data_IF_166827658352
#
_entry.id   IF_166827658352
#
_cell.length_a   1.000
_cell.length_b   1.000
_cell.length_c   1.000
_cell.angle_alpha   90.00
_cell.angle_beta   90.00
_cell.angle_gamma   90.00
#
_symmetry.space_group_name_H-M   'P 1'
#
loop_
_entity.id
_entity.type
_entity.pdbx_description
1 polymer ?
#
# COMPACT_ATOMS: atom_id res chain seq x y z
N UNK A 1 -22.76 -54.78 6.23
CA UNK A 1 -22.76 -54.31 7.63
C UNK A 1 -21.61 -53.49 7.62
N UNK A 2 -21.93 -52.26 8.54
CA UNK A 2 -20.56 -51.75 8.76
C UNK A 2 -19.74 -51.00 7.61
N UNK A 3 -20.18 -49.76 7.78
CA UNK A 3 -19.70 -48.25 8.13
C UNK A 3 -18.35 -47.83 8.76
N UNK A 4 -18.33 -46.65 7.86
CA UNK A 4 -16.73 -45.71 8.15
C UNK A 4 -16.50 -45.09 7.20
N UNK A 5 -17.17 -43.68 7.06
CA UNK A 5 -16.67 -42.65 8.53
C UNK A 5 -16.82 -41.61 7.79
N UNK A 6 -17.43 -40.78 7.22
CA UNK A 6 -17.21 -39.56 6.99
C UNK A 6 -16.37 -38.24 7.60
N UNK A 7 -15.25 -38.17 7.16
CA UNK A 7 -13.97 -37.27 7.39
C UNK A 7 -14.42 -36.35 7.49
N UNK A 8 -15.31 -35.28 8.59
CA UNK A 8 -16.06 -34.26 8.85
C UNK A 8 -14.42 -34.20 10.02
N UNK A 9 -13.63 -32.85 9.18
CA UNK A 9 -12.66 -31.91 10.34
C UNK A 9 -10.84 -31.93 9.45
N UNK A 10 -11.14 -31.94 7.95
CA UNK A 10 -10.06 -31.00 7.72
C UNK A 10 -10.48 -29.40 8.18
N UNK A 11 -10.72 -29.11 8.88
CA UNK A 11 -10.26 -27.38 8.88
C UNK A 11 -9.85 -27.25 7.95
N UNK A 12 -10.76 -26.37 6.88
CA UNK A 12 -10.52 -25.38 6.00
C UNK A 12 -8.91 -24.35 6.26
N UNK A 13 -7.83 -25.05 5.81
CA UNK A 13 -6.28 -24.18 6.50
C UNK A 13 -7.02 -22.37 6.14
N UNK A 14 -7.19 -22.13 6.38
CA UNK A 14 -7.43 -20.66 6.51
C UNK A 14 -5.90 -20.11 5.69
N UNK A 15 -5.90 -20.25 4.86
CA UNK A 15 -4.99 -19.10 3.91
C UNK A 15 -4.75 -17.63 4.54
N UNK A 16 -4.71 -17.36 5.53
CA UNK A 16 -5.29 -16.48 6.50
C UNK A 16 -5.79 -14.76 5.97
N UNK A 17 -7.09 -14.86 6.08
CA UNK A 17 -7.91 -13.80 6.04
C UNK A 17 -6.80 -12.91 7.31
N UNK A 18 -6.57 -11.98 6.90
CA UNK A 18 -5.10 -10.38 7.40
C UNK A 18 -5.45 -9.68 7.32
N UNK A 19 -6.92 -9.10 7.46
CA UNK A 19 -6.81 -7.56 6.83
C UNK A 19 -6.40 -6.46 8.40
N UNK A 20 -5.98 -5.65 7.47
CA UNK A 20 -5.68 -4.01 8.70
C UNK A 20 -4.28 -4.18 8.43
N UNK A 21 -3.38 -3.36 9.41
CA UNK A 21 -2.01 -2.82 8.95
C UNK A 21 -0.78 -4.63 9.07
N UNK A 22 -0.03 -4.09 7.94
CA UNK A 22 1.35 -4.97 7.81
C UNK A 22 2.41 -4.34 7.93
N UNK A 23 3.09 -4.51 8.55
CA UNK A 23 4.60 -4.32 8.30
C UNK A 23 5.33 -5.49 8.33
N UNK A 24 6.20 -5.82 6.80
CA UNK A 24 6.99 -7.04 7.11
C UNK A 24 8.49 -6.51 7.28
N UNK A 25 9.87 -7.53 7.45
CA UNK A 25 11.17 -6.81 7.59
C UNK A 25 11.41 -6.33 6.45
N UNK A 26 11.24 -7.05 5.00
CA UNK A 26 11.48 -6.78 4.07
C UNK A 26 11.29 -4.53 3.87
N UNK A 27 9.68 -4.39 4.04
CA UNK A 27 9.69 -3.16 4.41
C UNK A 27 10.04 -2.29 5.60
N UNK A 28 10.64 -2.66 6.44
CA UNK A 28 11.37 -2.42 7.38
C UNK A 28 13.01 -2.09 7.34
N UNK A 29 13.07 -2.88 6.38
CA UNK A 29 15.01 -2.55 5.97
C UNK A 29 14.54 -1.35 4.72
N UNK A 30 13.80 -1.70 3.66
CA UNK A 30 13.23 -0.75 2.57
C UNK A 30 13.03 0.85 3.12
N UNK A 31 12.43 0.65 4.47
CA UNK A 31 12.22 2.31 5.06
C UNK A 31 13.59 2.75 5.28
N UNK A 32 14.59 1.72 6.18
CA UNK A 32 15.96 2.18 6.88
C UNK A 32 16.76 2.83 5.90
N UNK A 33 16.79 2.03 4.80
CA UNK A 33 17.76 2.36 3.88
C UNK A 33 17.01 3.53 3.26
N UNK A 34 16.19 3.73 2.68
CA UNK A 34 15.79 4.98 2.09
C UNK A 34 15.79 5.93 3.09
N UNK A 35 15.60 5.83 4.60
CA UNK A 35 15.91 6.55 5.74
C UNK A 35 17.71 7.55 5.45
N UNK A 36 18.21 6.22 5.66
CA UNK A 36 19.97 6.70 5.86
C UNK A 36 20.20 7.15 4.48
N UNK A 37 19.94 6.65 3.53
CA UNK A 37 20.30 7.23 2.23
C UNK A 37 19.97 8.74 1.74
N UNK A 38 18.50 9.03 2.38
CA UNK A 38 18.05 10.45 2.49
C UNK A 38 18.79 12.18 3.28
N UNK A 39 18.99 10.91 4.45
CA UNK A 39 19.92 11.77 5.49
C UNK A 39 21.60 11.87 4.88
N UNK A 40 22.21 10.41 4.49
CA UNK A 40 23.55 10.40 3.84
C UNK A 40 23.38 12.04 2.63
N UNK A 41 22.37 11.98 1.53
CA UNK A 41 22.25 13.04 0.62
C UNK A 41 21.75 14.36 0.80
N UNK A 42 21.49 14.20 2.15
CA UNK A 42 21.06 16.18 2.50
C UNK A 42 21.83 17.07 2.41
N UNK A 43 23.84 16.70 2.84
CA UNK A 43 24.28 17.66 2.93
C UNK A 43 24.72 17.92 1.17
N UNK A 44 24.39 17.16 0.18
CA UNK A 44 24.81 17.22 -1.21
C UNK A 44 23.47 17.86 -2.24
N UNK A 45 22.29 17.66 -1.90
CA UNK A 45 21.38 17.73 -2.79
C UNK A 45 20.17 17.92 -1.67
N UNK A 46 19.54 18.32 -0.90
CA UNK A 46 17.87 18.60 -0.07
C UNK A 46 16.95 18.62 -1.12
N UNK A 47 16.96 18.60 -2.38
CA UNK A 47 15.66 18.67 -2.72
C UNK A 47 15.85 17.20 -3.45
N UNK A 48 16.68 16.57 -3.80
CA UNK A 48 16.69 15.18 -4.59
C UNK A 48 16.44 14.35 -2.94
N UNK A 49 17.21 14.78 -1.81
CA UNK A 49 16.72 13.87 -0.04
C UNK A 49 15.36 13.94 -0.31
N UNK A 50 14.87 15.04 -0.41
CA UNK A 50 13.05 14.79 0.26
C UNK A 50 12.39 13.84 -0.55
N UNK A 51 12.87 13.87 -2.40
CA UNK A 51 12.28 13.65 -3.29
C UNK A 51 12.59 12.49 -2.90
N UNK A 52 13.58 11.60 -2.45
CA UNK A 52 13.64 10.02 -2.17
C UNK A 52 12.70 9.69 -0.86
N UNK A 53 12.29 10.48 -0.26
CA UNK A 53 11.28 10.23 1.26
C UNK A 53 9.86 10.29 0.73
N UNK A 54 9.14 10.89 -0.42
CA UNK A 54 7.91 11.28 -0.45
C UNK A 54 7.44 9.81 -0.97
N UNK A 55 8.33 9.30 -2.02
CA UNK A 55 7.21 7.92 -2.54
C UNK A 55 7.73 6.96 -1.80
N UNK A 56 8.66 6.74 -0.86
CA UNK A 56 8.82 5.81 0.38
C UNK A 56 7.72 5.60 1.52
N UNK A 57 7.33 7.67 1.51
CA UNK A 57 5.83 7.10 2.81
C UNK A 57 5.07 7.00 1.71
N UNK A 58 4.38 7.04 0.82
CA UNK A 58 3.42 6.89 -0.13
C UNK A 58 3.16 5.34 -0.25
N UNK A 59 4.44 4.68 -0.74
CA UNK A 59 4.12 3.28 -0.89
C UNK A 59 4.29 2.63 0.41
N UNK A 60 4.33 2.85 1.82
CA UNK A 60 4.17 2.53 3.02
C UNK A 60 2.60 2.72 3.54
N UNK A 61 2.24 3.76 2.92
CA UNK A 61 0.43 4.09 2.79
C UNK A 61 -0.16 2.71 2.14
N UNK A 62 0.87 2.80 1.14
CA UNK A 62 -0.35 1.79 0.01
C UNK A 62 -0.06 0.38 0.37
N UNK A 63 0.92 -0.22 0.33
CA UNK A 63 1.58 -0.94 1.07
C UNK A 63 1.24 -1.87 2.40
N UNK A 64 0.87 -1.10 3.12
CA UNK A 64 1.25 -1.17 4.37
C UNK A 64 0.35 -1.10 5.42
N UNK A 65 -0.63 0.48 5.34
CA UNK A 65 -1.55 1.01 5.89
C UNK A 65 -2.56 0.68 5.32
N UNK A 66 -3.05 1.13 4.12
CA UNK A 66 -4.29 1.12 3.41
C UNK A 66 -4.06 -0.20 2.24
N UNK A 67 -3.59 -0.68 1.81
CA UNK A 67 -3.61 -2.13 1.31
C UNK A 67 -4.28 -1.79 0.20
N UNK A 68 -3.85 -1.12 -0.94
CA UNK A 68 -4.21 -0.61 -2.19
C UNK A 68 -3.97 -1.56 -3.30
N UNK A 69 -5.03 -1.83 -4.41
CA UNK A 69 -4.43 -2.22 -5.34
C UNK A 69 -3.42 -1.99 -6.21
N UNK A 70 -2.28 -2.92 -6.91
CA UNK A 70 -1.04 -2.32 -7.59
C UNK A 70 -0.98 -1.90 -8.77
N UNK A 71 -2.54 -1.49 -9.40
CA UNK A 71 -2.92 -0.53 -10.41
C UNK A 71 -2.63 1.10 -10.20
N UNK A 72 -3.44 1.39 -9.80
CA UNK A 72 -3.16 2.63 -8.39
C UNK A 72 -2.21 2.98 -8.24
N UNK A 73 -1.02 2.05 -7.49
CA UNK A 73 0.46 2.62 -7.39
C UNK A 73 0.88 2.91 -7.94
N UNK A 74 1.34 1.84 -9.44
CA UNK A 74 2.31 2.56 -11.10
C UNK A 74 1.64 3.70 -11.64
N UNK A 75 0.03 3.74 -11.39
CA UNK A 75 0.00 5.20 -11.89
C UNK A 75 0.12 6.41 -11.01
N UNK A 76 0.33 6.54 -9.84
CA UNK A 76 0.48 7.38 -9.01
C UNK A 76 2.50 7.40 -9.20
N UNK A 77 3.30 5.94 -8.89
CA UNK A 77 4.67 5.81 -9.25
C UNK A 77 4.81 6.79 -10.89
N UNK A 78 4.06 6.18 -11.26
CA UNK A 78 4.58 6.91 -13.00
C UNK A 78 4.33 8.89 -12.97
N UNK A 79 2.83 8.98 -12.31
CA UNK A 79 2.75 10.49 -12.42
C UNK A 79 4.23 11.31 -11.23
N UNK A 80 4.58 10.50 -10.48
CA UNK A 80 5.40 11.12 -9.74
C UNK A 80 6.77 11.11 -10.31
N UNK A 81 7.15 10.04 -11.41
CA UNK A 81 8.58 10.13 -11.69
C UNK A 81 8.33 11.34 -12.52
N UNK A 82 7.54 11.26 -13.34
CA UNK A 82 7.31 12.32 -14.25
C UNK A 82 7.26 13.99 -13.88
N UNK A 83 6.65 13.72 -12.94
CA UNK A 83 6.69 15.26 -13.18
C UNK A 83 7.67 16.31 -11.90
N UNK A 84 7.83 14.78 -10.60
CA UNK A 84 9.60 15.41 -9.96
C UNK A 84 10.37 15.73 -10.31
N UNK A 85 10.82 14.45 -11.23
CA UNK A 85 11.81 14.36 -12.48
C UNK A 85 11.83 15.99 -13.23
N UNK A 86 10.47 15.99 -13.90
CA UNK A 86 10.40 17.35 -14.53
C UNK A 86 11.06 18.39 -14.10
N UNK A 87 10.15 18.54 -12.84
CA UNK A 87 10.81 19.84 -12.19
C UNK A 87 11.98 19.54 -11.43
N UNK A 88 12.31 18.70 -11.07
CA UNK A 88 14.20 18.81 -10.92
C UNK A 88 14.73 19.46 -11.44
N UNK A 89 14.30 18.96 -12.63
CA UNK A 89 15.46 18.76 -14.08
C UNK A 89 14.98 20.35 -14.43
N UNK A 90 14.44 20.91 -14.08
CA UNK A 90 14.14 22.69 -14.60
C UNK A 90 14.35 23.31 -13.32
N UNK A 91 14.87 22.93 -12.32
CA UNK A 91 14.88 23.85 -10.75
C UNK A 91 13.63 24.28 -10.33
N UNK A 92 12.45 24.10 -10.74
CA UNK A 92 11.28 24.75 -9.96
C UNK A 92 10.83 24.25 -8.85
N UNK A 93 9.87 24.91 -8.22
CA UNK A 93 9.69 24.90 -6.71
C UNK A 93 8.90 23.93 -6.40
N UNK A 94 9.82 22.37 -5.92
CA UNK A 94 8.82 21.63 -5.94
C UNK A 94 7.37 21.44 -5.07
N UNK A 95 7.34 22.23 -4.03
CA UNK A 95 5.85 22.38 -3.10
C UNK A 95 5.04 21.99 -3.60
N UNK A 96 4.31 22.43 -5.35
CA UNK A 96 3.51 22.12 -6.06
C UNK A 96 3.35 20.80 -6.49
N UNK A 97 4.16 20.39 -7.53
CA UNK A 97 4.21 19.38 -7.78
C UNK A 97 4.59 18.17 -6.64
N UNK A 98 4.79 18.11 -5.33
CA UNK A 98 5.04 17.19 -4.38
C UNK A 98 3.19 17.56 -3.81
N UNK A 99 2.78 18.59 -3.79
CA UNK A 99 1.22 18.72 -2.79
C UNK A 99 0.53 18.49 -3.79
N UNK A 100 0.90 18.26 -5.05
CA UNK A 100 -0.17 17.23 -5.93
C UNK A 100 -0.13 16.04 -5.89
N UNK A 101 0.56 15.27 -5.92
CA UNK A 101 0.85 14.38 -5.63
C UNK A 101 0.49 14.04 -4.25
N UNK A 102 0.65 14.54 -3.28
CA UNK A 102 0.52 13.79 -2.06
C UNK A 102 -1.54 13.86 -2.39
N UNK A 103 -1.78 14.66 -3.07
CA UNK A 103 -3.49 14.86 -3.03
C UNK A 103 -3.88 13.35 -4.11
N UNK A 104 -3.24 13.41 -5.27
CA UNK A 104 -3.55 12.42 -6.16
C UNK A 104 -3.37 10.84 -5.29
N UNK A 105 -2.51 10.93 -4.01
CA UNK A 105 -2.24 9.65 -3.63
C UNK A 105 -3.20 9.21 -2.71
N UNK A 106 -3.73 10.62 -2.19
CA UNK A 106 -5.03 10.52 -0.90
C UNK A 106 -6.07 10.15 -1.44
N UNK A 107 -6.36 10.68 -3.31
CA UNK A 107 -7.85 10.58 -4.04
C UNK A 107 -7.38 9.14 -3.55
N UNK A 108 -6.58 8.32 -4.92
CA UNK A 108 -6.29 7.02 -4.89
C UNK A 108 -6.61 6.00 -3.98
N UNK A 109 -6.09 6.39 -2.39
CA UNK A 109 -6.26 5.55 -1.38
C UNK A 109 -8.00 5.96 -0.75
N UNK A 110 -8.85 7.13 -0.72
CA UNK A 110 -10.26 7.31 -0.57
C UNK A 110 -10.61 6.44 -1.57
N UNK A 111 -10.40 6.03 -3.66
CA UNK A 111 -11.37 5.21 -3.95
C UNK A 111 -11.16 4.16 -3.68
N UNK A 112 -9.80 3.55 -3.44
CA UNK A 112 -9.56 2.10 -2.84
C UNK A 112 -10.54 2.23 -1.84
N UNK A 113 -10.40 2.38 -0.77
CA UNK A 113 -11.58 2.69 0.53
C UNK A 113 -12.72 2.48 0.10
N UNK A 114 -13.31 2.87 -0.70
CA UNK A 114 -14.79 2.43 -1.09
C UNK A 114 -15.08 0.94 -1.96
N UNK A 115 -13.69 0.10 -2.34
CA UNK A 115 -14.00 -1.21 -2.60
C UNK A 115 -14.38 -2.35 -1.53
N UNK A 116 -15.66 -3.28 -2.28
CA UNK A 116 -15.77 -4.24 -1.11
C UNK A 116 -14.73 -5.16 -0.79
N UNK A 117 -13.41 -4.92 -1.43
CA UNK A 117 -12.21 -5.47 -1.01
C UNK A 117 -11.28 -5.00 -0.21
N UNK A 118 -11.66 -3.72 0.05
CA UNK A 118 -11.06 -2.60 1.03
C UNK A 118 -10.76 -3.98 2.37
N UNK A 119 -9.33 -4.17 3.12
CA UNK A 119 -9.17 -4.84 3.88
C UNK A 119 -7.83 -4.19 4.07
N UNK A 120 -7.26 -2.55 4.28
CA UNK A 120 -6.60 -1.95 5.07
C UNK A 120 -6.98 -1.47 6.61
N UNK A 121 -5.97 -0.62 7.16
CA UNK A 121 -6.55 -0.30 8.28
C UNK A 121 -8.25 0.30 8.54
N UNK A 122 -8.81 0.37 9.67
CA UNK A 122 -9.85 0.91 9.53
C UNK A 122 -11.03 -0.38 8.88
N UNK A 123 -10.57 -1.20 8.73
CA UNK A 123 -11.41 -2.14 7.82
C UNK A 123 -12.83 -2.60 8.38
N UNK A 124 -12.98 -2.76 9.83
CA UNK A 124 -13.73 -3.42 10.54
C UNK A 124 -15.26 -2.14 10.32
N UNK A 125 -14.85 -0.84 10.29
CA UNK A 125 -15.59 0.40 10.40
C UNK A 125 -15.58 0.90 8.89
N UNK A 126 -14.67 0.61 8.16
CA UNK A 126 -14.90 0.99 6.59
C UNK A 126 -15.87 0.14 5.93
N UNK A 127 -15.76 -1.35 5.79
CA UNK A 127 -16.24 -2.19 5.07
C UNK A 127 -16.15 -3.82 6.03
N UNK A 128 -17.75 -3.63 6.86
CA UNK A 128 -17.70 -4.68 7.94
C UNK A 128 -17.86 -5.95 6.89
N UNK A 129 -19.08 -5.83 6.28
CA UNK A 129 -18.86 -6.90 5.15
C UNK A 129 -17.72 -7.92 4.69
N UNK A 130 -16.55 -7.42 5.23
CA UNK A 130 -15.23 -7.92 4.79
C UNK A 130 -15.29 -9.60 4.23
N UNK A 131 -15.46 -9.64 5.75
CA UNK A 131 -15.01 -11.30 6.07
C UNK A 131 -16.12 -12.31 4.99
N UNK A 132 -17.04 -11.50 5.27
CA UNK A 132 -18.33 -12.20 4.38
C UNK A 132 -18.02 -12.47 3.20
N UNK A 133 -17.31 -11.18 2.33
CA UNK A 133 -16.45 -11.27 0.98
C UNK A 133 -15.94 -12.23 0.79
N UNK A 134 -14.61 -12.37 2.00
CA UNK A 134 -13.82 -12.87 1.64
C UNK A 134 -14.29 -14.35 1.49
N UNK A 135 -14.79 -14.95 2.59
CA UNK A 135 -15.52 -16.23 2.96
C UNK A 135 -15.97 -16.50 1.35
N UNK A 136 -17.13 -15.90 0.64
CA UNK A 136 -17.60 -16.41 -0.41
C UNK A 136 -16.71 -16.14 -2.16
N UNK A 137 -15.63 -15.69 -1.58
CA UNK A 137 -14.48 -15.78 -2.93
C UNK A 137 -13.81 -17.08 -2.85
N UNK A 138 -13.88 -17.47 -1.57
CA UNK A 138 -12.57 -18.73 -1.36
C UNK A 138 -13.55 -19.76 -0.97
N UNK A 139 -15.25 -19.91 -1.43
CA UNK A 139 -15.90 -21.16 -0.90
C UNK A 139 -16.23 -21.72 -2.36
N UNK A 140 -15.81 -21.12 -3.43
CA UNK A 140 -15.90 -21.94 -4.97
C UNK A 140 -14.70 -22.74 -5.54
N UNK A 141 -14.12 -22.71 -4.30
CA UNK A 141 -12.28 -23.29 -4.38
C UNK A 141 -12.28 -24.91 -3.99
#
# INVERSE_FOLDING_TARGET
MSKGGFRLGEEMKPELFRPGFRLTPGDTIFIALVGIGSAAMWPYDAKLAGLLVLPCVQFFLYCNVFRIRRAPELIWAAAYLAVAGWAYAVDAPLWIPTTSLLILGGILIAVEMTHRSYHGVFWQRINPALPEWYAAQHSDL
#
